data_IF_489271645491
#
_entry.id   IF_489271645491
#
_cell.length_a   1.000
_cell.length_b   1.000
_cell.length_c   1.000
_cell.angle_alpha   90.00
_cell.angle_beta   90.00
_cell.angle_gamma   90.00
#
_symmetry.space_group_name_H-M   'P 1'
#
loop_
_entity.id
_entity.type
_entity.pdbx_description
1 polymer ?
#
# COMPACT_ATOMS: atom_id res chain seq x y z
N UNK A 1 -0.27 -12.38 23.31
CA UNK A 1 -0.67 -11.64 22.22
C UNK A 1 -0.73 -12.79 20.86
N UNK A 2 -1.89 -12.77 19.97
CA UNK A 2 -2.22 -13.07 19.41
C UNK A 2 -1.76 -11.86 17.65
N UNK A 3 -1.16 -12.70 16.70
CA UNK A 3 -0.86 -12.08 15.47
C UNK A 3 -1.76 -12.05 14.65
N UNK A 4 -1.97 -11.20 13.48
CA UNK A 4 -2.61 -11.86 12.30
C UNK A 4 -1.46 -12.57 11.29
N UNK A 5 -1.95 -14.00 10.47
CA UNK A 5 -1.71 -14.38 9.86
C UNK A 5 -2.56 -14.59 8.46
N UNK A 6 -2.20 -14.20 7.45
CA UNK A 6 -2.65 -14.63 5.87
C UNK A 6 -2.41 -15.75 5.04
N UNK A 7 -2.07 -16.64 5.70
CA UNK A 7 -1.47 -17.98 5.00
C UNK A 7 -1.38 -19.26 5.95
N UNK A 8 -1.55 -20.27 5.98
CA UNK A 8 -2.44 -21.59 6.68
C UNK A 8 -0.09 -21.80 7.09
N UNK A 9 0.28 -21.68 5.77
CA UNK A 9 1.61 -22.01 6.16
C UNK A 9 1.87 -21.61 7.07
N UNK A 10 3.06 -22.98 7.75
CA UNK A 10 4.14 -22.30 8.79
C UNK A 10 3.15 -22.08 10.45
N UNK A 11 2.08 -22.36 10.47
CA UNK A 11 1.36 -22.16 11.43
C UNK A 11 1.01 -23.76 11.80
N UNK A 12 1.27 -23.65 12.74
CA UNK A 12 1.05 -24.89 14.25
C UNK A 12 0.12 -25.02 14.79
N UNK A 13 0.04 -26.12 15.75
CA UNK A 13 -1.40 -26.27 16.67
C UNK A 13 -1.25 -25.10 18.03
N UNK A 14 -0.11 -24.86 18.39
CA UNK A 14 -0.11 -23.99 19.16
C UNK A 14 0.65 -22.39 18.54
N UNK A 15 0.38 -22.23 17.38
CA UNK A 15 0.63 -21.04 16.99
C UNK A 15 -0.37 -19.71 17.53
N UNK A 16 0.03 -18.70 18.44
CA UNK A 16 -1.05 -17.64 18.58
C UNK A 16 -1.70 -16.25 17.48
N UNK A 17 -2.06 -17.54 16.81
CA UNK A 17 -2.40 -16.42 15.32
C UNK A 17 -3.95 -16.34 15.35
N UNK A 18 -4.78 -15.23 14.72
CA UNK A 18 -6.07 -15.26 13.88
C UNK A 18 -5.71 -14.74 12.70
N UNK A 19 -6.77 -14.79 12.04
CA UNK A 19 -6.99 -14.51 10.07
C UNK A 19 -7.99 -13.30 9.99
N UNK A 20 -8.34 -12.65 9.60
CA UNK A 20 -8.77 -11.72 9.35
C UNK A 20 -9.68 -11.29 7.93
N UNK A 21 -11.17 -11.52 7.86
CA UNK A 21 -11.42 -11.56 6.34
C UNK A 21 -12.54 -10.76 6.45
N UNK A 22 -12.50 -9.69 5.32
CA UNK A 22 -13.18 -8.85 5.39
C UNK A 22 -14.74 -9.28 4.51
N UNK A 23 -16.01 -8.65 5.37
CA UNK A 23 -18.13 -9.36 4.95
C UNK A 23 -18.05 -8.08 4.74
N UNK A 24 -19.51 -8.48 4.29
CA UNK A 24 -20.89 -7.27 4.04
C UNK A 24 -20.37 -6.13 4.88
N UNK A 25 -20.93 -4.92 4.32
CA UNK A 25 -20.63 -3.71 5.06
C UNK A 25 -20.01 -3.26 5.44
N UNK A 26 -18.77 -3.48 4.86
CA UNK A 26 -17.50 -2.80 5.33
C UNK A 26 -16.86 -3.50 6.60
N UNK A 27 -17.55 -4.44 6.96
CA UNK A 27 -17.06 -4.84 8.55
C UNK A 27 -15.92 -6.09 8.50
N UNK A 28 -15.43 -6.50 9.47
CA UNK A 28 -14.05 -7.41 9.51
C UNK A 28 -14.55 -8.44 10.51
N UNK A 29 -14.73 -9.71 9.69
CA UNK A 29 -14.31 -11.07 10.84
C UNK A 29 -13.32 -11.36 11.29
N UNK A 30 -12.94 -12.01 12.58
CA UNK A 30 -12.29 -12.66 13.49
C UNK A 30 -12.10 -13.94 13.51
N UNK A 31 -11.22 -15.16 13.01
CA UNK A 31 -10.98 -16.26 13.46
C UNK A 31 -9.82 -16.90 13.86
N UNK A 32 -10.12 -17.57 14.79
CA UNK A 32 -8.82 -17.52 15.76
C UNK A 32 -8.69 -19.39 15.11
N UNK A 33 -8.07 -20.02 15.78
CA UNK A 33 -7.13 -21.31 15.29
C UNK A 33 -8.07 -22.27 15.49
N UNK A 34 -8.17 -23.43 15.11
CA UNK A 34 -9.18 -24.20 15.65
C UNK A 34 -8.12 -25.66 16.66
N UNK A 35 -7.03 -25.81 16.86
CA UNK A 35 -5.97 -26.80 17.23
C UNK A 35 -5.45 -26.97 16.33
N UNK A 36 -5.35 -27.25 14.91
CA UNK A 36 -4.82 -27.75 14.05
C UNK A 36 -3.66 -26.53 13.35
N UNK A 37 -4.55 -25.60 12.66
CA UNK A 37 -3.98 -24.54 12.26
C UNK A 37 -3.83 -22.93 13.22
N UNK A 38 -3.61 -23.02 14.10
CA UNK A 38 -3.16 -22.12 15.05
C UNK A 38 -4.22 -22.53 16.69
N UNK A 39 -3.55 -22.02 17.38
CA UNK A 39 -4.00 -22.01 18.87
C UNK A 39 -5.49 -21.66 18.72
N UNK A 40 -6.49 -23.08 19.21
CA UNK A 40 -7.93 -22.99 19.72
C UNK A 40 -8.26 -21.99 20.79
N UNK A 41 -9.09 -21.09 20.82
CA UNK A 41 -9.71 -20.94 22.31
C UNK A 41 -10.13 -21.42 23.21
N UNK A 42 -10.27 -21.42 24.19
CA UNK A 42 -10.75 -21.64 25.49
C UNK A 42 -11.94 -21.17 25.57
N UNK A 43 -12.99 -21.85 26.69
CA UNK A 43 -14.33 -21.39 27.14
C UNK A 43 -13.73 -20.48 28.54
N UNK A 44 -14.23 -19.79 28.48
CA UNK A 44 -13.76 -18.38 29.77
C UNK A 44 -12.87 -17.16 28.84
N UNK A 45 -12.37 -17.36 28.20
CA UNK A 45 -10.93 -16.57 27.60
C UNK A 45 -11.74 -15.16 26.91
N UNK A 46 -11.31 -14.42 27.50
CA UNK A 46 -11.24 -12.59 27.00
C UNK A 46 -10.86 -12.28 25.89
N UNK A 47 -11.57 -11.70 24.83
CA UNK A 47 -10.61 -11.24 23.65
C UNK A 47 -10.83 -9.46 24.06
N UNK A 48 -9.82 -9.05 23.66
CA UNK A 48 -9.61 -7.73 23.77
C UNK A 48 -8.76 -7.07 22.53
N UNK A 49 -9.63 -6.20 21.02
CA UNK A 49 -9.29 -6.05 19.62
C UNK A 49 -8.75 -4.90 20.12
N UNK A 50 -7.78 -4.44 20.52
CA UNK A 50 -7.23 -2.92 19.61
C UNK A 50 -7.50 -2.51 17.80
N UNK A 51 -7.97 -1.55 17.96
CA UNK A 51 -7.66 -1.34 16.53
C UNK A 51 -8.04 0.36 15.88
N UNK A 52 -7.55 0.51 14.51
CA UNK A 52 -7.88 1.71 14.40
C UNK A 52 -8.17 2.59 13.14
N UNK A 53 -9.04 3.56 13.79
CA UNK A 53 -10.09 4.18 12.55
C UNK A 53 -9.18 5.05 11.95
N UNK A 54 -8.84 5.55 10.56
CA UNK A 54 -8.45 6.36 9.71
C UNK A 54 -9.81 6.80 9.25
N UNK A 55 -9.66 8.52 8.70
CA UNK A 55 -10.13 9.22 7.96
C UNK A 55 -10.24 9.28 6.43
N UNK A 56 -9.67 7.85 6.17
CA UNK A 56 -9.24 7.79 4.82
C UNK A 56 -8.31 8.44 4.44
N UNK A 57 -8.39 9.44 2.78
CA UNK A 57 -7.93 10.24 1.93
C UNK A 57 -8.22 11.60 2.30
N UNK A 58 -9.35 11.36 3.51
CA UNK A 58 -9.67 13.24 3.93
C UNK A 58 -8.16 13.70 4.19
N UNK A 59 -7.44 13.14 5.22
CA UNK A 59 -5.95 13.81 5.83
C UNK A 59 -5.01 13.65 4.96
N UNK A 60 -4.95 13.80 3.58
CA UNK A 60 -4.02 13.50 2.70
C UNK A 60 -3.90 15.45 2.64
N UNK A 61 -2.38 15.89 2.74
CA UNK A 61 -2.13 17.15 2.05
C UNK A 61 -1.82 17.97 3.54
N UNK A 62 -2.36 17.36 4.78
CA UNK A 62 -2.03 17.98 6.10
C UNK A 62 -1.11 17.92 6.14
N UNK A 63 -0.47 19.71 6.71
CA UNK A 63 0.75 19.73 6.97
C UNK A 63 0.51 20.22 8.42
N UNK A 64 -0.41 20.42 9.19
CA UNK A 64 -0.02 21.23 10.29
C UNK A 64 -0.81 20.45 11.49
N UNK A 65 -0.56 19.57 12.71
CA UNK A 65 -0.81 19.09 13.49
C UNK A 65 -0.60 19.50 15.04
N UNK A 66 -1.81 19.25 15.76
CA UNK A 66 -1.89 19.26 17.29
C UNK A 66 -1.86 18.21 18.21
N UNK A 67 -1.13 18.29 19.38
CA UNK A 67 -1.22 17.22 20.19
C UNK A 67 -2.24 17.59 21.15
N UNK A 68 -3.27 16.70 21.30
CA UNK A 68 -4.41 16.42 21.95
C UNK A 68 -4.30 15.49 22.98
N UNK A 69 -3.51 14.69 23.23
CA UNK A 69 -3.46 13.39 24.05
C UNK A 69 -2.90 13.83 25.74
N UNK A 70 -2.24 12.96 25.75
CA UNK A 70 -1.66 12.60 26.97
C UNK A 70 -0.29 12.19 26.80
N UNK A 71 0.60 12.16 27.31
CA UNK A 71 1.72 11.22 27.08
C UNK A 71 2.35 10.22 28.52
N UNK A 72 1.62 8.92 28.70
CA UNK A 72 1.97 8.77 30.21
C UNK A 72 3.80 7.77 29.75
N UNK A 73 4.07 7.88 30.87
CA UNK A 73 5.68 7.31 30.74
C UNK A 73 5.95 7.33 32.72
N UNK A 74 6.44 5.79 32.49
CA UNK A 74 6.83 5.15 33.98
C UNK A 74 8.86 5.30 34.26
N UNK A 75 8.92 5.91 35.48
CA UNK A 75 10.16 5.89 35.81
C UNK A 75 10.31 5.64 36.78
N UNK A 76 11.44 4.83 37.47
CA UNK A 76 11.53 3.94 39.12
C UNK A 76 10.23 3.69 39.59
N UNK A 77 9.17 3.27 38.49
CA UNK A 77 8.20 2.30 38.99
C UNK A 77 7.01 3.72 39.71
N UNK A 78 7.43 4.19 39.16
CA UNK A 78 6.47 5.78 39.16
C UNK A 78 5.80 6.09 37.95
N UNK A 79 4.50 6.10 37.89
CA UNK A 79 3.55 6.60 36.42
C UNK A 79 3.73 8.09 36.23
N UNK A 80 4.49 9.07 35.55
CA UNK A 80 4.01 10.22 35.41
C UNK A 80 3.14 10.52 33.82
N UNK A 81 2.21 11.93 34.10
CA UNK A 81 1.37 12.15 32.72
C UNK A 81 1.83 13.34 32.69
N UNK A 82 2.39 13.78 30.81
CA UNK A 82 2.21 14.93 30.45
C UNK A 82 1.15 15.39 29.87
N UNK A 83 0.45 16.57 29.86
CA UNK A 83 -1.19 16.56 28.93
C UNK A 83 -1.04 18.25 28.88
N UNK A 84 0.21 19.17 28.77
CA UNK A 84 0.62 20.34 28.63
C UNK A 84 2.26 20.66 28.11
N UNK A 85 2.37 21.75 27.18
CA UNK A 85 3.78 21.86 26.77
C UNK A 85 4.76 21.21 25.81
N UNK A 86 3.63 20.03 24.85
CA UNK A 86 3.91 19.42 23.68
C UNK A 86 4.19 19.97 22.46
N UNK A 87 4.82 20.29 21.64
CA UNK A 87 4.96 20.60 20.12
C UNK A 87 5.29 19.83 19.26
N UNK A 88 4.56 19.66 18.07
CA UNK A 88 4.78 18.88 16.94
C UNK A 88 5.21 19.56 16.26
N UNK A 89 6.96 19.11 15.80
CA UNK A 89 7.78 19.33 14.76
C UNK A 89 7.18 18.73 13.69
N UNK A 90 7.07 19.05 12.27
CA UNK A 90 6.55 18.91 10.95
C UNK A 90 8.23 18.97 9.99
N UNK A 91 8.52 18.30 9.66
CA UNK A 91 9.47 17.72 9.30
C UNK A 91 9.31 18.63 7.31
N UNK A 92 8.30 19.23 7.43
CA UNK A 92 7.84 20.13 5.83
C UNK A 92 7.10 19.16 5.11
N UNK A 93 6.63 17.60 5.43
CA UNK A 93 6.39 16.99 4.24
C UNK A 93 4.66 16.62 4.89
N UNK A 94 3.86 16.95 3.99
CA UNK A 94 2.38 16.57 4.33
C UNK A 94 2.36 15.36 4.45
N UNK A 95 0.94 15.11 5.43
CA UNK A 95 0.37 14.34 5.34
C UNK A 95 0.45 13.18 3.63
N UNK A 96 0.08 12.05 3.89
CA UNK A 96 0.06 11.00 2.82
C UNK A 96 -0.28 9.79 2.63
N UNK A 97 -1.08 9.21 1.91
CA UNK A 97 -1.08 7.24 1.81
C UNK A 97 -2.39 6.88 2.67
N UNK A 98 -3.15 8.21 3.01
CA UNK A 98 -4.60 7.56 3.14
C UNK A 98 -5.66 7.35 1.86
N UNK A 99 -6.38 6.48 1.89
CA UNK A 99 -6.89 5.93 0.80
C UNK A 99 -8.37 5.73 0.91
N UNK A 100 -9.78 5.68 0.37
CA UNK A 100 -10.95 5.10 0.00
C UNK A 100 -10.68 3.97 -0.21
N UNK A 101 -11.50 3.32 0.11
CA UNK A 101 -12.16 2.30 -0.03
C UNK A 101 -11.97 1.34 -1.52
N UNK A 102 -11.19 0.43 -2.05
CA UNK A 102 -11.37 0.54 -3.45
C UNK A 102 -12.74 -0.09 -4.01
N UNK A 103 -13.01 0.65 -5.47
CA UNK A 103 -14.10 0.59 -5.72
C UNK A 103 -13.97 -0.53 -6.57
N UNK A 104 -15.65 -0.92 -6.68
CA UNK A 104 -16.07 -2.31 -7.52
C UNK A 104 -15.25 -2.37 -8.69
N UNK A 105 -15.37 -1.52 -9.87
CA UNK A 105 -14.49 -1.19 -11.03
C UNK A 105 -13.05 -1.38 -11.03
N UNK A 106 -12.24 -1.08 -10.06
CA UNK A 106 -10.93 -1.06 -9.36
C UNK A 106 -10.55 -2.54 -9.51
N UNK A 107 -11.84 -3.32 -8.52
CA UNK A 107 -11.60 -4.77 -8.01
C UNK A 107 -11.79 -5.85 -9.56
N UNK A 108 -12.69 -5.09 -10.07
CA UNK A 108 -13.26 -6.35 -11.11
C UNK A 108 -12.12 -5.74 -12.50
N UNK A 109 -11.45 -5.16 -12.80
CA UNK A 109 -10.26 -4.85 -13.43
C UNK A 109 -9.15 -5.68 -13.24
N UNK A 110 -8.44 -5.31 -11.86
CA UNK A 110 -7.07 -5.78 -11.82
C UNK A 110 -7.42 -7.46 -11.11
N UNK A 111 -8.57 -7.45 -10.25
CA UNK A 111 -8.39 -8.88 -9.45
C UNK A 111 -8.17 -10.02 -10.27
N UNK A 112 -8.52 -9.98 -11.44
CA UNK A 112 -8.35 -11.36 -12.37
C UNK A 112 -6.86 -11.55 -13.43
N UNK A 113 -6.44 -10.11 -12.43
CA UNK A 113 -5.24 -9.66 -13.65
C UNK A 113 -4.01 -10.41 -12.54
N UNK A 114 -4.66 -9.72 -11.40
CA UNK A 114 -3.51 -10.45 -10.48
C UNK A 114 -3.51 -11.77 -9.92
N UNK A 115 -4.72 -12.65 -10.14
CA UNK A 115 -5.08 -13.73 -10.09
C UNK A 115 -4.12 -14.42 -10.98
N UNK A 116 -4.32 -14.09 -12.22
CA UNK A 116 -3.68 -14.87 -13.34
C UNK A 116 -1.82 -14.93 -12.92
N UNK A 117 -1.71 -13.23 -12.81
CA UNK A 117 0.08 -13.55 -12.48
C UNK A 117 0.64 -14.16 -11.27
N UNK A 118 -0.50 -14.90 -10.34
CA UNK A 118 -0.05 -15.51 -9.41
C UNK A 118 1.26 -15.31 -8.28
N UNK A 119 1.49 -14.23 -7.97
CA UNK A 119 1.69 -12.47 -7.62
C UNK A 119 3.14 -12.99 -8.16
N UNK A 120 3.15 -13.32 -9.35
CA UNK A 120 4.40 -12.85 -10.14
C UNK A 120 4.30 -11.87 -11.20
N UNK A 121 5.68 -10.94 -11.48
CA UNK A 121 6.05 -9.79 -12.88
C UNK A 121 6.53 -10.54 -13.20
N UNK A 122 6.10 -10.76 -14.60
CA UNK A 122 6.83 -11.72 -15.54
C UNK A 122 6.27 -11.01 -16.98
N UNK A 123 5.30 -10.38 -17.27
CA UNK A 123 4.76 -9.37 -18.52
C UNK A 123 4.66 -8.24 -17.71
N UNK A 124 4.72 -7.02 -18.93
CA UNK A 124 4.30 -5.67 -18.56
C UNK A 124 3.05 -5.30 -17.74
N UNK A 125 2.15 -6.35 -18.38
CA UNK A 125 0.79 -6.02 -17.47
C UNK A 125 0.48 -6.75 -16.43
N UNK A 126 1.49 -7.46 -15.83
CA UNK A 126 1.73 -8.00 -14.55
C UNK A 126 2.14 -7.01 -13.88
N UNK A 127 3.33 -6.06 -13.95
CA UNK A 127 3.80 -4.96 -13.77
C UNK A 127 2.73 -3.71 -13.59
N UNK A 128 2.09 -3.76 -14.74
CA UNK A 128 0.98 -2.81 -14.18
C UNK A 128 -0.18 -2.83 -13.53
N UNK A 129 -0.48 -4.14 -13.23
CA UNK A 129 -1.63 -4.73 -12.27
C UNK A 129 -1.29 -4.49 -11.02
N UNK A 130 -0.12 -5.10 -10.47
CA UNK A 130 0.76 -5.21 -9.27
C UNK A 130 1.13 -4.11 -8.89
N UNK A 131 1.60 -3.15 -9.69
CA UNK A 131 2.16 -1.96 -8.91
C UNK A 131 0.80 -1.30 -8.32
N UNK A 132 0.52 -0.49 -8.65
CA UNK A 132 -0.93 0.01 -7.87
C UNK A 132 -1.48 -0.86 -6.92
N UNK A 133 -1.72 -2.11 -7.33
CA UNK A 133 -2.71 -2.74 -6.56
C UNK A 133 -2.14 -3.37 -5.26
N UNK A 134 -0.53 -3.07 -4.78
CA UNK A 134 0.38 -3.55 -3.85
C UNK A 134 1.27 -3.19 -3.40
N UNK A 135 2.17 -2.30 -4.43
CA UNK A 135 3.01 -2.04 -3.98
C UNK A 135 3.30 -0.25 -3.95
N UNK A 136 2.34 0.12 -4.69
CA UNK A 136 2.59 2.14 -4.58
C UNK A 136 0.80 2.12 -4.78
N UNK A 137 0.19 2.38 -3.60
CA UNK A 137 -1.17 2.55 -4.02
C UNK A 137 -1.42 3.83 -4.82
N UNK A 138 -0.84 4.95 -4.32
CA UNK A 138 -0.67 5.98 -4.86
C UNK A 138 -0.03 6.36 -6.36
N UNK A 139 -0.47 5.38 -6.73
CA UNK A 139 -0.45 5.86 -8.66
C UNK A 139 -2.17 6.25 -9.37
N UNK A 140 -1.39 7.63 -10.22
CA UNK A 140 -2.75 7.60 -10.81
C UNK A 140 -2.74 7.17 -12.12
N UNK A 141 -1.64 6.79 -12.87
CA UNK A 141 -1.21 6.36 -14.30
C UNK A 141 0.30 5.61 -13.79
N UNK A 142 0.41 4.48 -15.06
CA UNK A 142 0.96 3.62 -14.96
C UNK A 142 1.69 3.05 -16.48
N UNK A 143 2.76 3.29 -16.93
CA UNK A 143 2.94 2.75 -18.60
C UNK A 143 4.57 1.65 -18.20
N UNK A 144 4.16 1.06 -18.62
CA UNK A 144 5.36 -0.28 -18.30
C UNK A 144 5.73 -1.14 -20.08
N UNK A 145 7.32 -1.05 -20.22
CA UNK A 145 7.62 -1.60 -21.32
C UNK A 145 8.59 -2.52 -20.92
N UNK A 146 8.96 -3.01 -22.23
CA UNK A 146 10.21 -4.13 -22.27
C UNK A 146 11.66 -3.37 -22.44
N UNK A 147 12.63 -3.79 -22.17
CA UNK A 147 14.14 -3.16 -22.67
C UNK A 147 14.10 -3.51 -24.19
N UNK A 148 13.52 -4.41 -24.39
CA UNK A 148 13.75 -4.42 -25.96
C UNK A 148 12.83 -3.89 -26.93
N UNK A 149 12.01 -2.75 -26.71
CA UNK A 149 11.41 -1.63 -26.85
C UNK A 149 12.53 -0.54 -27.10
N UNK A 150 13.39 -0.18 -26.88
CA UNK A 150 14.41 0.75 -27.02
C UNK A 150 15.31 0.68 -28.18
N UNK A 151 15.78 1.65 -27.92
CA UNK A 151 17.03 1.86 -29.15
C UNK A 151 18.25 2.73 -28.37
N UNK A 152 19.03 1.96 -28.63
CA UNK A 152 19.04 0.51 -28.57
C UNK A 152 18.57 -0.28 -27.81
N UNK A 153 17.94 -1.94 -27.97
CA UNK A 153 18.09 -2.79 -27.14
C UNK A 153 18.28 -3.16 -25.51
N UNK A 154 17.49 -3.03 -24.34
CA UNK A 154 18.74 -3.22 -23.33
C UNK A 154 17.64 -4.76 -22.50
N UNK A 155 18.29 -6.06 -23.38
CA UNK A 155 17.57 -7.11 -23.36
C UNK A 155 17.40 -7.45 -21.42
N UNK A 156 16.80 -7.81 -20.51
CA UNK A 156 16.56 -8.20 -18.95
C UNK A 156 16.13 -6.94 -17.93
N UNK A 157 16.04 -6.17 -18.90
CA UNK A 157 15.35 -4.78 -18.33
C UNK A 157 14.16 -4.47 -18.69
N UNK A 158 12.92 -3.72 -17.59
CA UNK A 158 11.26 -3.29 -17.49
C UNK A 158 12.02 -2.45 -17.22
N UNK A 159 11.44 -1.32 -17.73
CA UNK A 159 10.83 -0.04 -17.77
C UNK A 159 9.52 0.67 -17.25
N UNK A 160 9.35 1.13 -15.86
CA UNK A 160 8.21 1.33 -15.70
C UNK A 160 8.40 2.79 -15.20
N UNK A 161 7.15 3.52 -15.77
CA UNK A 161 6.87 5.08 -15.68
C UNK A 161 5.67 5.46 -14.88
N UNK A 162 6.00 6.22 -13.49
CA UNK A 162 4.22 6.16 -12.87
C UNK A 162 4.48 6.86 -12.81
N UNK A 163 2.98 7.89 -12.64
CA UNK A 163 2.68 9.26 -12.38
C UNK A 163 1.60 9.28 -10.72
N UNK A 164 1.95 9.91 -10.25
CA UNK A 164 1.93 9.42 -8.88
C UNK A 164 0.40 10.35 -8.49
N UNK A 165 -0.38 9.97 -8.07
CA UNK A 165 -1.93 10.84 -7.92
C UNK A 165 -1.18 12.36 -7.25
N UNK A 166 -0.40 13.03 -6.37
CA UNK A 166 -0.17 14.09 -5.53
C UNK A 166 1.43 14.15 -6.36
N UNK A 167 1.87 15.19 -6.87
CA UNK A 167 2.73 15.86 -7.35
C UNK A 167 3.18 15.53 -9.04
N UNK A 168 4.29 15.72 -9.91
CA UNK A 168 4.25 15.04 -11.05
C UNK A 168 5.42 14.17 -11.45
N UNK A 169 6.03 14.21 -9.95
CA UNK A 169 7.73 13.35 -10.05
C UNK A 169 7.29 11.89 -8.79
N UNK A 170 8.00 11.17 -8.97
CA UNK A 170 8.46 10.34 -7.79
C UNK A 170 10.28 10.95 -7.50
N UNK A 171 9.76 11.02 -6.07
CA UNK A 171 11.03 11.04 -5.17
C UNK A 171 11.96 9.93 -5.41
N UNK A 172 13.26 10.24 -5.26
CA UNK A 172 14.34 8.87 -5.62
C UNK A 172 13.91 7.85 -4.21
N UNK A 173 13.64 8.25 -3.39
CA UNK A 173 13.70 6.86 -2.12
C UNK A 173 12.29 6.75 -2.38
N UNK A 174 11.55 7.01 -3.03
CA UNK A 174 10.20 6.51 -3.33
C UNK A 174 10.43 5.31 -4.51
N UNK A 175 11.33 5.47 -5.25
CA UNK A 175 11.35 4.92 -6.47
C UNK A 175 12.18 3.34 -5.79
N UNK A 176 13.45 3.59 -4.90
CA UNK A 176 14.11 2.93 -4.55
C UNK A 176 13.04 2.12 -3.15
N UNK A 177 12.23 2.32 -3.10
CA UNK A 177 11.24 1.58 -1.79
C UNK A 177 10.55 0.79 -2.99
N UNK A 178 9.88 1.23 -3.79
CA UNK A 178 9.31 0.76 -4.59
C UNK A 178 9.84 -0.62 -5.88
N UNK A 179 11.32 -0.52 -6.47
CA UNK A 179 12.22 -1.69 -6.49
C UNK A 179 12.56 -2.38 -5.17
N UNK A 180 12.70 -2.07 -4.16
CA UNK A 180 12.23 -3.40 -3.17
C UNK A 180 11.31 -4.01 -2.80
N UNK A 181 10.27 -3.51 -3.14
CA UNK A 181 9.13 -4.25 -2.79
C UNK A 181 8.86 -5.20 -4.11
N UNK A 182 9.37 -4.51 -5.44
CA UNK A 182 9.05 -5.52 -6.78
C UNK A 182 10.25 -6.62 -6.56
N UNK A 183 11.22 -6.47 -5.93
CA UNK A 183 12.26 -7.73 -6.25
C UNK A 183 11.43 -8.97 -5.52
N UNK A 184 9.79 -9.21 -4.26
CA UNK A 184 9.19 -9.95 -4.14
C UNK A 184 8.56 -11.12 -5.20
N UNK A 185 8.02 -10.00 -6.43
CA UNK A 185 7.52 -10.45 -7.03
C UNK A 185 8.28 -10.46 -8.78
N UNK A 186 9.18 -10.23 -9.21
CA UNK A 186 10.21 -10.00 -10.15
C UNK A 186 11.00 -11.26 -10.47
N UNK A 187 11.12 -11.98 -11.59
CA UNK A 187 11.47 -13.10 -11.76
C UNK A 187 13.10 -12.61 -11.95
N UNK A 188 13.68 -13.65 -11.67
CA UNK A 188 15.61 -13.69 -11.53
C UNK A 188 16.01 -13.39 -13.35
N UNK A 189 16.52 -12.52 -13.06
CA UNK A 189 17.19 -12.11 -14.46
C UNK A 189 16.22 -11.23 -15.14
N UNK A 190 15.56 -10.43 -14.83
CA UNK A 190 14.78 -9.25 -15.16
C UNK A 190 14.99 -8.05 -14.02
N UNK A 191 15.31 -6.98 -14.49
CA UNK A 191 15.67 -6.02 -13.83
C UNK A 191 14.85 -5.08 -13.60
N UNK A 192 13.76 -4.24 -12.75
CA UNK A 192 12.35 -3.10 -12.70
C UNK A 192 13.47 -1.72 -12.70
N UNK A 193 13.28 -0.87 -13.67
CA UNK A 193 14.14 0.36 -13.44
C UNK A 193 12.93 1.53 -13.71
N UNK A 194 13.19 2.61 -13.13
CA UNK A 194 11.65 3.33 -12.72
C UNK A 194 12.17 4.56 -13.28
N UNK A 195 11.73 4.96 -14.55
CA UNK A 195 11.90 6.24 -15.55
C UNK A 195 11.04 7.36 -14.96
N UNK A 196 11.40 8.66 -15.09
CA UNK A 196 10.86 9.91 -15.02
C UNK A 196 9.54 10.07 -16.03
N UNK A 197 8.63 10.41 -16.12
CA UNK A 197 7.61 10.72 -16.67
C UNK A 197 8.08 12.21 -17.91
N UNK A 198 7.63 11.68 -18.74
CA UNK A 198 7.96 12.82 -19.77
C UNK A 198 6.92 13.31 -20.33
N UNK A 199 6.25 14.52 -19.69
CA UNK A 199 4.58 15.01 -20.24
C UNK A 199 5.13 15.96 -21.72
N UNK A 200 3.73 15.51 -22.70
CA UNK A 200 3.64 16.13 -23.55
C UNK A 200 2.58 17.38 -23.31
N UNK A 201 2.68 18.34 -24.30
CA UNK A 201 1.88 19.73 -24.04
C UNK A 201 1.12 19.53 -24.96
N UNK A 202 -0.07 19.84 -25.11
CA UNK A 202 -0.98 19.71 -26.55
C UNK A 202 -1.58 20.92 -26.15
N UNK A 203 -1.54 21.87 -26.93
CA UNK A 203 -2.44 22.73 -27.09
C UNK A 203 -3.49 22.67 -28.71
N UNK A 204 -4.52 23.18 -28.03
CA UNK A 204 -5.38 22.97 -29.29
C UNK A 204 -6.37 24.57 -29.29
N UNK A 205 -5.97 25.25 -30.79
CA UNK A 205 -6.61 26.29 -31.04
C UNK A 205 -7.92 26.05 -32.02
N UNK A 206 -9.25 25.78 -31.13
CA UNK A 206 -9.87 25.76 -32.64
C UNK A 206 -11.22 26.96 -32.53
N UNK A 207 -11.81 27.23 -34.07
CA UNK A 207 -12.24 28.62 -34.27
C UNK A 207 -14.01 27.73 -34.24
N UNK A 208 -14.93 27.63 -33.73
CA UNK A 208 -16.41 27.56 -34.25
C UNK A 208 -17.35 28.53 -34.46
N UNK A 209 -17.58 28.25 -36.25
CA UNK A 209 -18.29 28.92 -36.70
C UNK A 209 -19.99 28.79 -36.32
N UNK A 210 -20.84 29.30 -36.17
CA UNK A 210 -22.19 28.39 -36.13
C UNK A 210 -22.77 29.65 -36.34
N UNK A 211 -24.18 28.92 -37.34
CA UNK A 211 -25.03 30.07 -37.81
C UNK A 211 -26.36 30.39 -37.17
#
# INVERSE_FOLDING_TARGET
KYSVQNSLFDVNSDSKVYYLQEIEDERYQIFFGDGIFGKALEDGNFITINYITSAGDSANGLSSFNFAGRIQYTRNAQSYTISSGISLMTTGLSASGGETIESVESVRKFAPRIYSSQNRAVTSNDYESLIPARIYPETESISVFGGEDLIPPQFGKVFISIKPRTGDFLPSLIKEKIKLKLKKYAVAGIVPEILDLKYLYLEVNSKIYFN
#
